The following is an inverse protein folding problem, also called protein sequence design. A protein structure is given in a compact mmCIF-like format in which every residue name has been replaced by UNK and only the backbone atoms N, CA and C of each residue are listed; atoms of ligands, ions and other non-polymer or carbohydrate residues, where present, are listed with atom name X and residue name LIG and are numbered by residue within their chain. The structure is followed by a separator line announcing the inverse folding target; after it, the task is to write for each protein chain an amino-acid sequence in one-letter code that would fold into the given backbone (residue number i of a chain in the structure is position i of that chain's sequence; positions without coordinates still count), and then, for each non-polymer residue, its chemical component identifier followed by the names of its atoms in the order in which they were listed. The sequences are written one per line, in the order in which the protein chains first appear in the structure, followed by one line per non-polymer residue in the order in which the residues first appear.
data_IF_196021173640
#
_entry.id   IF_196021173640
#
_cell.length_a   1.000
_cell.length_b   1.000
_cell.length_c   1.000
_cell.angle_alpha   90.00
_cell.angle_beta   90.00
_cell.angle_gamma   90.00
#
_symmetry.space_group_name_H-M   'P 1'
#
loop_
_entity.id
_entity.type
_entity.pdbx_description
1 polymer ?
#
# COMPACT_ATOMS: atom_id res chain seq x y z
N UNK A 1 4.13 20.25 -2.44
CA UNK A 1 4.94 19.57 -1.65
C UNK A 1 5.44 18.48 -2.38
N UNK A 2 6.75 18.26 -2.86
CA UNK A 2 7.08 16.07 -3.07
C UNK A 2 7.53 16.26 -1.73
N UNK A 3 7.45 14.71 -1.56
CA UNK A 3 8.64 14.18 -0.33
C UNK A 3 9.49 14.08 -1.11
N UNK A 4 10.42 14.56 -0.38
CA UNK A 4 12.06 13.87 -0.44
C UNK A 4 12.90 13.25 0.81
N UNK A 5 13.93 12.90 0.44
CA UNK A 5 14.65 12.30 1.30
C UNK A 5 14.34 12.71 2.90
N UNK A 6 15.09 13.73 3.01
CA UNK A 6 14.99 15.03 4.11
C UNK A 6 13.73 15.17 4.88
N UNK A 7 12.75 14.89 3.83
CA UNK A 7 11.18 15.06 4.79
C UNK A 7 10.71 13.97 5.14
N UNK A 8 11.23 13.06 4.56
CA UNK A 8 11.05 11.43 5.43
C UNK A 8 11.83 10.86 6.70
N UNK A 9 12.74 11.48 6.95
CA UNK A 9 14.00 11.72 7.67
C UNK A 9 13.40 12.36 8.87
N UNK A 10 13.00 13.86 8.44
CA UNK A 10 12.51 14.30 9.63
C UNK A 10 11.05 13.99 10.05
N UNK A 11 10.28 13.28 9.54
CA UNK A 11 8.70 12.72 9.99
C UNK A 11 9.38 11.73 10.80
N UNK A 12 10.41 10.92 10.31
CA UNK A 12 10.79 9.36 11.26
C UNK A 12 11.47 9.83 12.69
N UNK A 13 12.01 10.88 12.59
CA UNK A 13 12.93 11.60 13.90
C UNK A 13 12.02 12.00 15.08
N UNK A 14 10.76 12.81 14.15
CA UNK A 14 9.34 13.36 15.02
C UNK A 14 8.31 12.79 14.98
N UNK A 15 8.47 11.40 14.38
CA UNK A 15 7.12 10.64 14.80
C UNK A 15 6.48 9.76 16.14
N UNK A 16 7.92 9.96 17.01
CA UNK A 16 7.50 8.55 17.97
C UNK A 16 6.36 8.93 18.93
N UNK A 17 5.67 9.91 19.16
CA UNK A 17 4.26 9.98 19.62
C UNK A 17 3.27 9.52 18.55
N UNK A 18 2.94 9.92 17.67
CA UNK A 18 2.31 9.13 17.10
C UNK A 18 2.36 7.79 16.05
N UNK A 19 3.51 7.14 16.13
CA UNK A 19 3.56 5.93 15.98
C UNK A 19 3.24 4.90 17.56
N UNK A 20 3.48 5.60 18.62
CA UNK A 20 2.89 5.23 19.92
C UNK A 20 1.55 5.17 19.87
N UNK A 21 0.94 5.99 19.36
CA UNK A 21 -0.73 5.90 19.27
C UNK A 21 -1.03 5.08 18.78
N UNK A 22 -0.51 5.04 17.58
CA UNK A 22 -0.71 4.02 16.39
C UNK A 22 -0.56 2.87 16.81
N UNK A 23 0.36 2.16 17.43
CA UNK A 23 -0.12 1.02 18.13
C UNK A 23 -0.93 0.60 19.38
N UNK A 24 -0.97 2.07 20.01
CA UNK A 24 -2.30 1.48 21.16
C UNK A 24 -3.76 1.52 20.41
N UNK A 25 -3.70 2.32 18.99
CA UNK A 25 -5.14 1.95 18.37
C UNK A 25 -5.38 0.50 17.79
N UNK A 26 -4.32 -0.22 17.44
CA UNK A 26 -3.96 -1.56 16.83
C UNK A 26 -4.57 -2.32 18.33
N UNK A 27 -3.68 -1.98 19.32
CA UNK A 27 -4.25 -3.04 20.37
C UNK A 27 -5.51 -3.44 20.84
N UNK A 28 -6.53 -1.83 20.24
CA UNK A 28 -7.98 -1.99 20.79
C UNK A 28 -8.39 -3.30 19.58
N UNK A 29 -7.79 -3.43 18.65
CA UNK A 29 -8.66 -4.65 17.77
C UNK A 29 -7.91 -6.04 18.16
N UNK A 30 -9.13 -6.81 18.24
CA UNK A 30 -8.96 -8.65 18.81
C UNK A 30 -7.83 -9.35 17.84
N UNK A 31 -6.93 -9.61 18.59
CA UNK A 31 -6.15 -10.61 17.99
C UNK A 31 -6.44 -11.73 16.80
N UNK A 32 -5.94 -11.79 15.90
CA UNK A 32 -6.65 -12.50 14.93
C UNK A 32 -5.74 -14.10 14.58
N UNK A 33 -6.47 -15.15 14.29
CA UNK A 33 -6.05 -16.21 13.20
C UNK A 33 -6.59 -16.25 11.77
N UNK A 34 -5.43 -16.57 11.00
CA UNK A 34 -5.91 -16.62 9.25
C UNK A 34 -5.30 -18.18 9.08
N UNK A 35 -5.87 -18.46 8.42
CA UNK A 35 -4.88 -19.60 7.20
C UNK A 35 -4.20 -19.44 6.55
N UNK A 36 -3.73 -18.21 6.20
CA UNK A 36 -2.41 -17.62 5.31
C UNK A 36 -2.98 -17.84 3.71
N UNK A 37 -4.12 -18.19 3.50
CA UNK A 37 -4.28 -18.75 2.07
C UNK A 37 -3.78 -17.38 0.90
N UNK A 38 -3.22 -16.18 1.76
CA UNK A 38 -2.88 -14.72 0.75
C UNK A 38 -3.48 -14.75 -0.19
N UNK A 39 -5.01 -15.04 -0.41
CA UNK A 39 -5.88 -13.84 -1.13
C UNK A 39 -5.96 -12.42 -1.09
N UNK A 40 -5.79 -11.69 0.03
CA UNK A 40 -5.98 -10.33 0.63
C UNK A 40 -4.51 -10.29 0.04
N UNK A 41 -3.59 -10.81 0.04
CA UNK A 41 -2.21 -10.43 -0.68
C UNK A 41 -2.30 -9.90 -2.07
N UNK A 42 -2.97 -10.04 -2.58
CA UNK A 42 -3.28 -10.07 -4.46
C UNK A 42 -3.53 -8.54 -4.46
N UNK A 43 -3.38 -7.71 -3.96
CA UNK A 43 -2.52 -6.28 -3.72
C UNK A 43 -2.42 -5.44 -2.24
N UNK A 44 -1.35 -4.55 -2.20
CA UNK A 44 -1.20 -3.41 -1.21
C UNK A 44 -2.54 -2.46 -1.13
N UNK A 45 -2.58 -2.44 0.28
CA UNK A 45 -3.71 -1.74 0.39
C UNK A 45 -3.29 -0.19 0.34
N UNK A 46 -4.28 0.75 0.40
CA UNK A 46 -4.38 2.00 0.77
C UNK A 46 -3.86 1.78 2.25
N UNK A 47 -3.09 3.40 2.71
CA UNK A 47 -2.50 3.55 3.95
C UNK A 47 -2.86 4.55 4.95
N UNK A 48 -2.65 5.54 5.88
CA UNK A 48 -2.42 6.74 6.23
C UNK A 48 -1.06 6.68 6.37
N UNK A 49 -0.52 8.23 6.42
CA UNK A 49 0.97 8.38 6.78
C UNK A 49 1.62 7.92 7.75
N UNK A 50 0.71 7.91 9.13
CA UNK A 50 1.36 7.28 10.27
C UNK A 50 1.69 5.83 9.93
N UNK A 51 0.95 5.06 9.27
CA UNK A 51 1.37 3.83 8.76
C UNK A 51 2.27 3.34 8.04
N UNK A 52 2.67 4.00 6.87
CA UNK A 52 3.73 3.84 6.19
C UNK A 52 5.00 4.42 6.65
N UNK A 53 5.02 4.85 7.67
CA UNK A 53 6.31 5.57 8.53
C UNK A 53 7.09 4.50 9.14
N UNK A 54 6.38 3.59 10.41
CA UNK A 54 7.04 2.20 10.65
C UNK A 54 7.67 1.27 9.35
N UNK A 55 6.75 1.16 8.60
CA UNK A 55 6.93 0.17 7.31
C UNK A 55 8.61 0.37 6.75
N UNK A 56 8.76 2.30 6.56
CA UNK A 56 9.66 2.40 5.92
C UNK A 56 10.92 2.58 7.11
N UNK A 57 10.43 2.97 7.99
CA UNK A 57 11.51 2.54 9.44
C UNK A 57 11.86 1.25 9.95
N UNK A 58 11.14 0.20 9.17
CA UNK A 58 11.74 -1.46 9.23
C UNK A 58 12.43 -1.37 8.30
N UNK A 59 12.48 -0.42 6.83
CA UNK A 59 13.14 -1.16 5.33
C UNK A 59 14.26 -0.25 6.09
N UNK A 60 14.63 0.63 6.69
CA UNK A 60 16.15 1.19 6.65
C UNK A 60 16.85 0.13 7.89
N UNK A 61 16.22 -0.41 8.72
CA UNK A 61 17.04 -1.29 9.87
C UNK A 61 17.27 -2.16 9.12
N UNK A 62 16.86 -2.76 7.38
CA UNK A 62 17.56 -3.71 7.39
C UNK A 62 18.71 -4.41 7.05
N UNK A 63 19.21 -5.33 6.38
CA UNK A 63 20.62 -5.27 5.79
C UNK A 63 20.23 -5.04 4.51
N UNK A 64 21.04 -4.37 3.74
CA UNK A 64 21.16 -3.84 2.42
C UNK A 64 20.99 -5.13 1.33
N UNK A 65 21.04 -5.98 1.37
CA UNK A 65 20.95 -6.89 0.39
C UNK A 65 18.85 -7.09 0.41
N UNK A 66 18.94 -7.43 1.51
CA UNK A 66 17.01 -7.37 1.91
C UNK A 66 16.08 -6.47 2.14
N UNK A 67 16.86 -5.43 1.87
CA UNK A 67 16.33 -3.88 1.73
C UNK A 67 16.10 -3.65 0.29
N UNK A 68 17.71 -3.99 -0.56
CA UNK A 68 17.57 -3.66 -1.97
C UNK A 68 16.18 -4.29 -2.85
N UNK A 69 16.10 -5.98 -2.62
CA UNK A 69 15.37 -6.77 -2.67
C UNK A 69 13.86 -6.40 -2.95
N UNK A 70 13.35 -5.78 -2.05
CA UNK A 70 12.34 -5.19 -1.10
C UNK A 70 11.65 -4.03 -1.54
N UNK A 71 13.02 -3.18 -1.93
CA UNK A 71 12.64 -2.12 -2.81
C UNK A 71 12.45 -2.17 -3.45
N UNK A 72 12.65 -3.20 -4.69
CA UNK A 72 12.42 -3.46 -6.00
C UNK A 72 11.69 -3.57 -5.63
N UNK A 73 11.17 -4.85 -5.15
CA UNK A 73 9.57 -4.99 -5.43
C UNK A 73 8.76 -4.24 -4.93
N UNK A 74 8.80 -3.59 -4.13
CA UNK A 74 7.87 -2.04 -4.05
C UNK A 74 7.54 -1.31 -5.33
N UNK A 75 8.80 -1.07 -5.74
CA UNK A 75 8.72 -0.21 -7.40
C UNK A 75 8.16 -0.93 -8.19
N UNK A 76 8.79 -2.19 -8.17
CA UNK A 76 8.08 -3.11 -9.57
C UNK A 76 6.72 -3.15 -9.23
N UNK A 77 5.97 -3.46 -8.35
CA UNK A 77 4.50 -3.46 -8.01
C UNK A 77 3.32 -2.08 -8.27
N UNK A 78 4.50 -0.93 -8.00
CA UNK A 78 3.96 0.73 -8.65
C UNK A 78 3.63 0.72 -10.40
N UNK A 79 4.69 0.02 -10.92
CA UNK A 79 5.15 0.30 -12.32
C UNK A 79 3.81 -1.08 -12.90
N UNK A 80 3.78 -2.75 -12.07
CA UNK A 80 2.20 -3.88 -12.56
C UNK A 80 1.57 -3.19 -12.00
N UNK A 81 0.53 -2.70 -11.25
CA UNK A 81 -0.58 -2.94 -10.46
C UNK A 81 -1.23 -2.63 -11.46
N UNK A 82 -1.45 -1.73 -12.62
CA UNK A 82 -2.62 -1.35 -13.31
C UNK A 82 -2.38 -2.61 -14.56
N UNK A 83 -1.45 -3.38 -14.69
CA UNK A 83 -1.27 -4.08 -16.07
C UNK A 83 -1.79 -5.74 -15.55
N UNK A 84 -1.43 -6.08 -14.41
CA UNK A 84 -1.54 -7.15 -13.73
C UNK A 84 -2.16 -7.56 -12.10
N UNK A 85 -2.73 -8.48 -11.50
CA UNK A 85 -2.58 -8.74 -10.53
C UNK A 85 -1.90 -9.40 -10.12
N UNK A 86 -1.02 -8.27 -9.83
CA UNK A 86 0.40 -9.07 -8.68
C UNK A 86 0.37 -9.05 -7.48
N UNK A 87 0.98 -9.98 -6.73
CA UNK A 87 1.24 -10.06 -5.05
C UNK A 87 1.57 -8.82 -4.34
N UNK A 88 1.42 -8.49 -3.28
CA UNK A 88 1.33 -7.49 -2.37
C UNK A 88 3.23 -7.60 -2.23
N UNK A 89 3.77 -6.42 -2.06
CA UNK A 89 5.13 -6.66 -2.27
C UNK A 89 6.02 -6.92 -1.00
N UNK A 90 5.28 -7.09 0.38
CA UNK A 90 5.64 -7.68 1.25
C UNK A 90 5.22 -9.31 1.23
N UNK A 91 4.72 -9.97 0.18
CA UNK A 91 5.07 -11.45 0.91
C UNK A 91 5.60 -11.84 0.04
N UNK A 92 6.49 -12.96 1.06
CA UNK A 92 7.29 -13.73 0.64
C UNK A 92 6.92 -15.67 1.15
N UNK A 93 6.36 -16.14 -0.27
CA UNK A 93 5.69 -17.26 0.04
C UNK A 93 3.84 -17.28 0.67
N UNK A 94 3.77 -17.87 1.89
CA UNK A 94 2.74 -17.32 2.70
C UNK A 94 2.82 -16.91 3.91
N UNK A 95 4.23 -16.01 3.95
CA UNK A 95 4.57 -14.77 4.85
C UNK A 95 4.14 -13.60 4.50
N UNK A 96 3.76 -12.67 5.12
CA UNK A 96 4.07 -11.34 5.40
C UNK A 96 5.54 -10.91 6.26
N UNK A 97 6.09 -10.11 5.78
CA UNK A 97 6.96 -9.52 6.28
C UNK A 97 7.18 -8.33 7.11
N UNK A 98 6.16 -7.23 6.97
CA UNK A 98 5.77 -6.82 7.43
C UNK A 98 4.57 -7.11 8.92
N UNK A 99 4.13 -8.12 8.85
CA UNK A 99 3.26 -9.22 9.36
C UNK A 99 2.74 -7.86 10.72
N UNK A 100 3.61 -8.16 11.73
CA UNK A 100 3.49 -6.79 13.03
C UNK A 100 2.93 -5.50 12.83
N UNK A 101 3.25 -5.09 11.49
CA UNK A 101 3.43 -3.07 11.22
C UNK A 101 2.63 -3.34 10.04
N UNK A 102 1.49 -4.33 9.54
CA UNK A 102 0.94 -4.68 8.60
C UNK A 102 -0.49 -3.50 8.46
N UNK A 103 -0.77 -2.51 7.68
CA UNK A 103 -1.67 -1.68 7.80
C UNK A 103 -3.16 -2.24 8.11
N UNK A 104 -3.98 -0.95 8.26
CA UNK A 104 -5.29 -1.34 8.69
C UNK A 104 -6.45 -1.96 8.09
N UNK A 105 -5.71 -2.02 6.42
CA UNK A 105 -6.94 -2.48 5.48
C UNK A 105 -6.47 -4.13 5.55
N UNK A 106 -5.42 -4.65 6.15
CA UNK A 106 -4.70 -5.82 6.16
C UNK A 106 -5.39 -6.56 7.29
N UNK A 107 -5.19 -5.53 8.60
CA UNK A 107 -5.62 -6.14 9.99
C UNK A 107 -7.43 -5.47 9.76
N UNK A 108 -8.22 -5.53 9.35
CA UNK A 108 -9.28 -5.45 9.03
C UNK A 108 -9.90 -6.14 8.51
N UNK A 109 -9.23 -6.55 7.25
CA UNK A 109 -10.11 -7.89 6.35
C UNK A 109 -10.18 -9.08 6.87
N UNK A 110 -11.66 -9.64 6.87
CA UNK A 110 -11.92 -10.33 7.72
C UNK A 110 -12.47 -10.44 9.06
N UNK A 111 -12.29 -9.30 9.28
CA UNK A 111 -13.25 -8.90 10.30
C UNK A 111 -14.36 -7.66 10.01
N UNK A 112 -14.61 -6.95 8.89
CA UNK A 112 -15.74 -6.49 8.22
C UNK A 112 -16.80 -7.71 8.70
N UNK A 113 -18.54 -7.43 8.65
CA UNK A 113 -19.46 -8.03 8.95
C UNK A 113 -19.45 -8.35 6.50
N UNK A 114 -20.06 -9.48 6.40
CA UNK A 114 -20.15 -9.84 5.24
C UNK A 114 -21.11 -8.38 4.04
N UNK A 115 -21.91 -7.79 5.10
CA UNK A 115 -22.96 -6.72 4.36
C UNK A 115 -22.09 -5.55 3.93
N UNK A 116 -20.90 -4.76 5.44
CA UNK A 116 -20.48 -4.04 5.39
C UNK A 116 -19.14 -4.28 4.28
N UNK A 117 -18.69 -5.50 4.08
CA UNK A 117 -17.76 -5.24 3.30
C UNK A 117 -18.05 -5.77 1.56
N UNK A 118 -19.17 -6.03 1.43
CA UNK A 118 -19.74 -5.70 0.33
C UNK A 118 -20.24 -4.23 -0.23
N UNK A 119 -20.05 -3.14 0.64
CA UNK A 119 -20.81 -2.00 0.46
C UNK A 119 -19.21 -1.22 0.52
N UNK A 120 -18.06 -2.02 0.69
CA UNK A 120 -16.53 -1.58 0.56
C UNK A 120 -16.42 -1.88 -1.33
N UNK A 121 -16.80 -3.17 -1.30
CA UNK A 121 -16.27 -3.63 -2.66
C UNK A 121 -17.14 -3.04 -3.41
N UNK A 122 -18.76 -2.34 -4.12
CA UNK A 122 -19.07 -1.46 -4.49
C UNK A 122 -18.49 -0.21 -4.63
N UNK A 123 -18.26 0.64 -3.45
CA UNK A 123 -17.21 1.80 -3.55
C UNK A 123 -15.96 2.02 -4.48
N UNK A 124 -15.28 0.42 -4.14
CA UNK A 124 -14.17 0.03 -5.03
C UNK A 124 -14.09 0.27 -6.20
N UNK A 125 -15.13 -0.76 -6.65
CA UNK A 125 -15.58 -1.08 -8.39
C UNK A 125 -15.82 0.15 -9.06
N UNK A 126 -16.90 0.83 -8.32
CA UNK A 126 -16.98 2.71 -8.34
C UNK A 126 -15.75 3.52 -8.80
N UNK A 127 -14.96 3.30 -8.31
CA UNK A 127 -13.45 3.79 -8.31
C UNK A 127 -12.96 3.23 -9.21
N UNK A 128 -12.77 2.16 -9.47
CA UNK A 128 -11.72 1.84 -10.69
C UNK A 128 -12.55 1.85 -11.75
N UNK A 129 -13.38 2.04 -11.91
CA UNK A 129 -14.40 2.37 -13.18
C UNK A 129 -14.22 3.97 -13.48
N UNK A 130 -13.78 4.66 -12.83
CA UNK A 130 -13.44 6.58 -12.75
C UNK A 130 -11.90 6.30 -13.40
N UNK A 131 -10.85 5.52 -12.22
CA UNK A 131 -9.56 5.07 -13.18
C UNK A 131 -9.41 4.60 -14.30
N UNK A 132 -10.60 3.65 -14.63
CA UNK A 132 -10.44 2.99 -15.76
C UNK A 132 -10.61 4.08 -17.14
N UNK A 133 -11.66 4.64 -17.00
CA UNK A 133 -11.68 6.21 -17.57
C UNK A 133 -10.70 6.93 -18.00
N UNK A 134 -10.17 7.30 -16.77
CA UNK A 134 -9.06 7.92 -16.60
C UNK A 134 -7.89 7.73 -17.79
N UNK A 135 -7.11 6.31 -17.32
CA UNK A 135 -6.52 5.80 -17.97
C UNK A 135 -7.07 5.71 -19.63
N UNK A 136 -8.04 5.21 -20.18
CA UNK A 136 -8.73 5.60 -21.41
C UNK A 136 -8.38 6.81 -22.32
N UNK A 137 -8.90 7.65 -21.65
CA UNK A 137 -8.57 9.31 -22.13
C UNK A 137 -6.88 9.19 -22.20
N UNK A 138 -6.20 8.69 -22.11
CA UNK A 138 -4.82 9.13 -21.88
C UNK A 138 -4.28 7.96 -22.92
N UNK A 139 -4.85 7.09 -23.50
CA UNK A 139 -5.36 6.15 -24.64
C UNK A 139 -4.51 4.88 -24.49
N UNK A 140 -4.61 4.48 -22.92
CA UNK A 140 -4.46 3.52 -22.28
C UNK A 140 -5.80 2.39 -22.14
N UNK A 141 -5.92 1.32 -22.67
CA UNK A 141 -7.01 -0.16 -22.32
C UNK A 141 -6.64 -0.72 -21.07
N UNK A 142 -7.09 -0.44 -19.74
CA UNK A 142 -6.39 -1.48 -19.00
C UNK A 142 -7.25 -2.50 -18.68
N UNK A 143 -6.25 -3.91 -18.72
CA UNK A 143 -6.61 -5.32 -18.92
C UNK A 143 -7.94 -5.73 -18.00
N UNK A 144 -8.83 -6.25 -18.88
CA UNK A 144 -10.01 -6.99 -17.85
C UNK A 144 -10.14 -7.53 -16.49
N UNK A 145 -9.22 -8.26 -16.39
CA UNK A 145 -8.88 -9.03 -15.27
C UNK A 145 -7.95 -7.94 -14.24
N UNK A 146 -7.43 -6.87 -14.54
CA UNK A 146 -7.45 -5.98 -13.27
C UNK A 146 -8.64 -5.15 -12.74
N UNK A 147 -9.22 -4.45 -14.11
CA UNK A 147 -10.24 -3.42 -13.73
C UNK A 147 -11.48 -4.12 -12.87
N UNK A 148 -11.68 -5.45 -13.42
CA UNK A 148 -12.69 -6.37 -12.52
C UNK A 148 -12.54 -7.35 -11.70
N UNK A 149 -11.08 -7.03 -11.13
CA UNK A 149 -10.59 -7.75 -9.87
C UNK A 149 -11.50 -7.14 -8.67
N UNK A 150 -11.89 -8.24 -7.86
CA UNK A 150 -12.09 -7.92 -6.22
C UNK A 150 -11.45 -8.80 -5.33
N UNK A 151 -10.48 -8.52 -4.25
CA UNK A 151 -10.37 -9.33 -3.54
C UNK A 151 -11.85 -9.91 -2.91
N UNK A 152 -11.65 -10.99 -2.44
CA UNK A 152 -12.94 -11.98 -2.18
C UNK A 152 -12.94 -11.66 -0.78
N UNK A 153 -14.22 -11.88 -0.40
CA UNK A 153 -14.63 -11.77 1.33
C UNK A 153 -13.69 -13.12 1.80
N UNK A 154 -13.55 -13.01 2.94
CA UNK A 154 -12.77 -14.02 3.70
C UNK A 154 -13.47 -14.94 5.30
N UNK A 155 -14.33 -15.55 4.82
CA UNK A 155 -14.88 -16.20 6.24
C UNK A 155 -13.81 -17.19 7.13
N UNK A 156 -12.48 -17.01 6.62
CA UNK A 156 -11.57 -17.79 7.47
C UNK A 156 -10.90 -16.93 8.31
N UNK A 157 -10.86 -15.78 8.97
CA UNK A 157 -10.43 -14.79 9.62
C UNK A 157 -11.01 -14.95 11.29
N UNK A 158 -10.22 -15.76 12.19
CA UNK A 158 -11.21 -16.00 13.32
C UNK A 158 -10.55 -15.28 14.54
N UNK A 159 -11.29 -14.61 15.30
CA UNK A 159 -10.83 -13.52 16.80
C UNK A 159 -10.24 -14.81 17.77
N UNK A 160 -8.96 -14.57 18.69
CA UNK A 160 -8.73 -15.93 19.34
C UNK A 160 -9.47 -15.69 20.45
N UNK A 161 -10.31 -14.70 20.83
CA UNK A 161 -10.93 -14.63 22.32
C UNK A 161 -12.72 -14.60 21.66
N UNK A 162 -13.56 -14.30 22.75
CA UNK A 162 -14.72 -14.03 22.25
C UNK A 162 -15.31 -12.58 22.14
N UNK A 163 -14.17 -11.99 21.82
CA UNK A 163 -14.74 -10.62 21.66
C UNK A 163 -15.79 -10.44 19.98
N UNK A 164 -16.44 -9.90 19.72
CA UNK A 164 -17.02 -9.56 18.83
C UNK A 164 -16.87 -8.35 18.49
N UNK A 165 -15.99 -8.31 17.13
CA UNK A 165 -15.76 -6.42 16.80
C UNK A 165 -17.24 -6.19 16.26
N UNK A 166 -17.47 -5.15 15.76
CA UNK A 166 -18.30 -4.56 14.89
C UNK A 166 -17.66 -3.70 13.39
N UNK A 167 -19.15 -3.22 12.61
CA UNK A 167 -18.40 -2.60 11.76
C UNK A 167 -17.56 -0.92 12.59
N UNK A 168 -18.85 -1.07 13.49
CA UNK A 168 -18.42 0.42 14.31
C UNK A 168 -17.30 0.99 15.15
N UNK A 169 -16.96 -0.07 15.30
CA UNK A 169 -15.50 0.01 16.24
C UNK A 169 -14.58 -0.25 14.87
N UNK A 170 -14.62 -1.07 14.04
CA UNK A 170 -13.46 -0.96 13.18
C UNK A 170 -13.21 0.57 12.09
N UNK A 171 -14.73 1.46 12.16
CA UNK A 171 -14.85 2.46 11.52
C UNK A 171 -14.22 3.69 12.27
N UNK A 172 -14.54 4.06 13.81
CA UNK A 172 -13.89 4.30 14.77
C UNK A 172 -12.28 4.40 14.88
N UNK A 173 -11.59 2.76 14.86
CA UNK A 173 -9.87 2.33 14.67
C UNK A 173 -9.80 3.63 13.51
N UNK A 174 -10.70 3.58 12.28
CA UNK A 174 -10.15 3.92 11.08
C UNK A 174 -9.95 5.50 11.16
N UNK A 175 -10.99 5.87 12.34
CA UNK A 175 -11.27 7.65 12.18
C UNK A 175 -9.88 7.84 12.98
N UNK A 176 -10.15 7.38 14.18
CA UNK A 176 -8.60 7.37 14.89
C UNK A 176 -7.09 7.21 14.30
N UNK A 177 -7.25 6.49 13.35
CA UNK A 177 -5.46 6.67 12.79
C UNK A 177 -5.42 7.54 11.68
N UNK A 178 -6.95 8.03 11.23
CA UNK A 178 -6.75 9.49 10.10
C UNK A 178 -6.46 10.54 11.04
N UNK A 179 -7.24 10.24 12.63
CA UNK A 179 -6.97 11.88 13.54
C UNK A 179 -5.34 11.79 13.83
N UNK A 180 -4.75 11.10 14.07
CA UNK A 180 -3.22 10.46 14.24
C UNK A 180 -2.58 11.12 13.21
N UNK A 181 -3.11 10.10 11.88
CA UNK A 181 -1.72 10.89 10.58
C UNK A 181 -2.25 12.25 9.95
N UNK A 182 -3.41 13.01 10.76
CA UNK A 182 -3.40 14.36 10.51
C UNK A 182 -2.56 15.38 11.43
N UNK A 183 -2.08 15.17 12.29
CA UNK A 183 -0.89 15.82 12.86
C UNK A 183 0.34 16.24 11.97
N UNK A 184 0.82 15.23 11.10
CA UNK A 184 1.36 15.41 9.63
C UNK A 184 0.82 16.43 9.21
N UNK A 185 -0.56 16.82 9.29
CA UNK A 185 -0.84 18.43 8.52
C UNK A 185 -0.99 18.22 7.49
N UNK A 186 -0.14 19.15 6.43
CA UNK A 186 -0.12 19.21 5.03
C UNK A 186 0.32 17.90 4.82
N UNK A 187 1.57 17.20 5.48
CA UNK A 187 1.89 15.82 4.64
C UNK A 187 1.13 14.66 4.70
N UNK A 188 0.40 14.64 5.76
CA UNK A 188 -0.60 13.61 5.54
C UNK A 188 -1.67 13.97 4.36
N UNK A 189 -2.46 15.66 3.96
CA UNK A 189 -3.18 15.81 3.04
C UNK A 189 -2.02 15.32 1.91
N UNK A 190 -0.97 15.62 1.60
CA UNK A 190 -0.26 15.71 0.35
C UNK A 190 -0.03 13.89 -0.06
N UNK A 191 -0.12 12.84 1.18
CA UNK A 191 0.17 11.81 0.81
C UNK A 191 -1.73 11.09 0.21
N UNK A 192 -1.81 11.56 0.60
CA UNK A 192 -3.69 10.65 0.78
C UNK A 192 -4.13 11.27 -0.82
N UNK A 193 -3.99 13.02 -1.22
CA UNK A 193 -4.20 13.41 -2.11
C UNK A 193 -3.39 13.37 -3.01
N UNK A 194 -2.35 13.20 -3.01
CA UNK A 194 -0.92 13.67 -4.20
C UNK A 194 -0.36 11.87 -4.48
N UNK A 195 -0.01 11.15 -3.81
CA UNK A 195 0.12 10.17 -3.76
C UNK A 195 -1.12 8.36 -3.75
N UNK A 196 -2.12 8.92 -3.13
CA UNK A 196 -3.21 8.03 -3.11
C UNK A 196 -3.06 6.96 -2.40
N UNK A 197 -2.42 7.60 -1.23
CA UNK A 197 -2.23 6.49 0.20
C UNK A 197 -1.88 5.09 -0.95
N UNK A 198 -0.55 5.37 -1.23
CA UNK A 198 -0.02 4.45 -2.40
C UNK A 198 1.51 4.50 -1.82
N UNK A 199 2.27 3.37 -0.59
CA UNK A 199 3.38 3.25 -0.25
C UNK A 199 4.07 3.02 -1.91
N UNK A 200 4.20 2.42 -2.77
CA UNK A 200 4.72 2.14 -3.84
C UNK A 200 4.84 3.14 -4.54
N UNK A 201 3.95 4.29 -4.52
CA UNK A 201 4.26 5.49 -5.29
C UNK A 201 4.79 6.33 -4.50
N UNK A 202 4.85 6.52 -3.15
CA UNK A 202 5.71 7.34 -2.87
C UNK A 202 7.22 6.71 -2.70
N UNK A 203 7.51 5.38 -2.67
CA UNK A 203 8.67 5.03 -2.58
C UNK A 203 9.09 5.18 -4.45
N UNK A 204 8.83 5.00 -4.83
CA UNK A 204 9.13 5.35 -6.54
C UNK A 204 8.82 7.00 -6.96
N UNK A 205 8.07 7.60 -5.95
CA UNK A 205 8.74 9.28 -6.40
C UNK A 205 10.06 9.73 -5.84
N UNK A 206 10.19 8.91 -4.54
CA UNK A 206 11.38 9.41 -3.45
C UNK A 206 12.58 8.44 -4.44
N UNK A 207 12.53 7.78 -5.35
CA UNK A 207 13.71 7.04 -6.21
C UNK A 207 13.65 7.51 -7.27
N UNK A 208 13.08 8.21 -8.39
CA UNK A 208 12.92 8.96 -9.71
C UNK A 208 12.34 10.29 -9.48
N UNK A 209 12.27 10.97 -8.51
CA UNK A 209 10.69 12.10 -8.49
C UNK A 209 10.02 11.95 -9.01
N UNK A 210 8.72 12.68 -8.57
CA UNK A 210 7.12 12.53 -8.76
C UNK A 210 6.71 12.30 -10.01
N UNK A 211 6.91 13.98 -10.74
CA UNK A 211 6.36 13.68 -11.98
C UNK A 211 7.66 12.68 -13.00
N UNK A 212 9.02 12.06 -12.90
CA UNK A 212 9.26 11.21 -13.74
C UNK A 212 8.96 9.98 -13.22
N UNK A 213 8.35 9.85 -12.12
CA UNK A 213 8.04 8.34 -11.69
C UNK A 213 6.27 8.29 -12.62
N UNK A 214 5.74 9.56 -12.99
CA UNK A 214 4.38 9.12 -12.82
C UNK A 214 4.76 8.97 -14.45
N UNK A 215 4.97 9.90 -15.24
CA UNK A 215 5.72 9.85 -16.66
C UNK A 215 5.87 8.23 -17.10
N UNK A 216 7.29 7.88 -16.35
CA UNK A 216 8.00 6.25 -16.52
C UNK A 216 6.37 5.60 -16.34
N UNK A 217 5.56 5.61 -15.38
CA UNK A 217 4.44 4.23 -15.36
C UNK A 217 3.42 4.54 -16.31
N UNK A 218 3.01 5.92 -17.00
CA UNK A 218 2.17 6.04 -17.79
C UNK A 218 3.05 4.96 -18.62
N UNK A 219 4.15 5.55 -19.52
CA UNK A 219 4.91 4.84 -20.85
C UNK A 219 5.18 3.49 -20.53
N UNK A 220 5.69 2.79 -19.07
CA UNK A 220 5.71 1.50 -19.03
C UNK A 220 4.20 0.62 -19.39
N UNK A 221 3.13 1.60 -18.52
CA UNK A 221 2.12 0.60 -18.71
C UNK A 221 1.57 0.38 -19.95
N UNK A 222 1.61 1.67 -20.90
CA UNK A 222 0.84 1.38 -22.24
C UNK A 222 1.82 0.68 -23.12
N UNK A 223 3.00 0.47 -23.09
CA UNK A 223 3.80 -0.18 -23.75
C UNK A 223 3.66 -1.89 -23.05
N UNK A 224 3.60 -2.12 -21.72
CA UNK A 224 3.78 -3.23 -20.98
C UNK A 224 1.60 -4.03 -22.14
N UNK A 225 0.71 -3.05 -21.66
CA UNK A 225 -0.35 -3.47 -22.20
C UNK A 225 -0.63 -3.56 -23.40
N UNK A 226 0.29 -2.94 -24.52
CA UNK A 226 0.68 -2.85 -26.38
C UNK A 226 0.89 -4.28 -26.33
N UNK A 227 2.49 -4.32 -26.22
CA UNK A 227 3.28 -5.28 -26.69
C UNK A 227 3.42 -6.93 -26.09
N UNK A 228 3.19 -6.53 -24.57
CA UNK A 228 3.04 -7.48 -23.75
C UNK A 228 4.79 -7.47 -22.89
N UNK A 229 5.67 -6.72 -23.41
CA UNK A 229 7.17 -6.86 -23.47
C UNK A 229 7.36 -5.81 -21.60
N UNK A 230 8.18 -6.62 -21.01
CA UNK A 230 8.78 -5.73 -19.85
C UNK A 230 9.91 -5.74 -19.51
N UNK A 231 10.74 -6.15 -20.59
CA UNK A 231 12.23 -5.94 -20.62
C UNK A 231 12.59 -4.58 -20.43
N UNK A 232 12.00 -3.32 -20.67
CA UNK A 232 12.40 -1.81 -20.61
C UNK A 232 12.34 -2.11 -18.69
N UNK A 233 10.91 -2.45 -17.98
CA UNK A 233 10.39 -2.10 -16.37
C UNK A 233 11.97 -3.02 -15.49
N UNK A 234 11.95 -4.60 -16.59
CA UNK A 234 12.89 -5.16 -15.88
C UNK A 234 14.79 -4.54 -15.67
N UNK A 235 14.71 -3.93 -16.60
CA UNK A 235 16.06 -2.76 -16.83
C UNK A 235 16.62 -1.97 -16.07
N UNK A 236 15.10 -1.31 -15.36
CA UNK A 236 15.19 -0.02 -14.76
C UNK A 236 15.04 -0.66 -13.18
N UNK A 237 14.28 -2.02 -13.00
CA UNK A 237 14.81 -2.53 -11.62
C UNK A 237 15.78 -2.96 -11.47
N UNK A 238 16.68 -3.65 -11.78
CA UNK A 238 17.86 -3.74 -11.88
C UNK A 238 18.75 -2.84 -11.38
N UNK A 239 18.84 -1.68 -11.81
CA UNK A 239 19.27 -0.66 -12.20
C UNK A 239 18.87 0.30 -10.82
N UNK A 240 17.91 -0.04 -10.39
CA UNK A 240 17.30 0.65 -8.89
C UNK A 240 18.69 0.75 -7.66
N UNK A 241 18.79 1.77 -7.69
CA UNK A 241 20.10 1.81 -6.41
C UNK A 241 19.47 1.78 -5.05
N UNK A 242 20.02 2.06 -3.84
CA UNK A 242 19.55 1.47 -2.49
C UNK A 242 19.04 2.57 -2.03
N UNK A 243 17.49 2.64 -2.21
CA UNK A 243 16.31 4.56 -1.71
C UNK A 243 17.50 4.84 -0.38
N UNK A 244 17.50 3.93 0.60
CA UNK A 244 17.71 4.01 2.12
C UNK A 244 18.89 5.05 2.57
N UNK A 245 20.28 4.63 1.22
CA UNK A 245 21.56 5.46 1.62
C UNK A 245 21.04 6.74 1.41
N UNK A 246 19.82 7.30 0.89
CA UNK A 246 19.52 8.48 0.72
C UNK A 246 18.68 8.86 2.29
N UNK A 247 18.25 8.43 2.70
CA UNK A 247 17.54 8.23 3.44
C UNK A 247 18.04 8.11 5.59
N UNK A 248 19.29 7.67 5.20
CA UNK A 248 20.16 8.00 6.43
C UNK A 248 21.13 9.35 6.64
#
# INVERSE_FOLDING_TARGET
MTFSPHIIRELLQTSDHQLQELKETYALLPATRCRRKTHCCSMLPEMTLVEALPVIRRLMEMATVTRNRWIKKIIEYFFLNPVEITSCPFLEGQECLIYPDRFFGCRSYGLWSPAYYETLAVRDRRAKKHLQEQWKRLGVCLPKKVVEFQVPYCLCVETNGPEVIDDKTLLKASDRLEAISSHFSSRHQWFARRYFSDLSFLLSALMFGYTQAVQMKFTLVRDMVHTKDRTELDKIIQEVPDLCEALI
#
